data_IF_699290573545
#
_entry.id   IF_699290573545
#
_cell.length_a   1.000
_cell.length_b   1.000
_cell.length_c   1.000
_cell.angle_alpha   90.00
_cell.angle_beta   90.00
_cell.angle_gamma   90.00
#
_symmetry.space_group_name_H-M   'P 1'
#
loop_
_entity.id
_entity.type
_entity.pdbx_description
1 polymer ?
#
# COMPACT_ATOMS: atom_id res chain seq x y z
N UNK A 1 1.39 9.86 -9.60
CA UNK A 1 1.61 7.86 -9.11
C UNK A 1 -0.16 8.26 -8.32
N UNK A 2 -0.56 9.66 -8.10
CA UNK A 2 -2.21 9.97 -7.10
C UNK A 2 -2.71 10.37 -8.32
N UNK A 3 -3.50 10.44 -8.85
CA UNK A 3 -4.47 11.02 -10.31
C UNK A 3 -5.31 11.50 -9.88
N UNK A 4 -5.65 12.69 -10.57
CA UNK A 4 -5.90 14.11 -9.99
C UNK A 4 -7.43 14.05 -11.78
N UNK A 5 -7.18 13.44 -12.71
CA UNK A 5 -7.92 13.45 -13.98
C UNK A 5 -8.41 11.86 -13.86
N UNK A 6 -8.99 11.03 -15.13
CA UNK A 6 -9.25 10.26 -15.81
C UNK A 6 -7.95 9.36 -16.38
N UNK A 7 -7.98 8.34 -15.66
CA UNK A 7 -6.85 7.46 -16.27
C UNK A 7 -7.44 7.37 -17.70
N UNK A 8 -6.17 6.65 -18.28
CA UNK A 8 -5.90 6.10 -19.81
C UNK A 8 -7.25 5.56 -19.66
N UNK A 9 -7.10 5.09 -21.56
CA UNK A 9 -7.75 4.58 -21.38
C UNK A 9 -7.47 2.90 -21.77
N UNK A 10 -7.41 1.87 -21.44
CA UNK A 10 -6.86 0.68 -21.18
C UNK A 10 -6.19 0.61 -19.93
N UNK A 11 -7.11 0.58 -18.62
CA UNK A 11 -6.82 0.31 -17.64
C UNK A 11 -7.23 -0.92 -16.62
N UNK A 12 -6.64 -1.90 -16.13
CA UNK A 12 -7.17 -2.66 -15.08
C UNK A 12 -8.28 -1.72 -14.07
N UNK A 13 -8.86 -1.68 -13.73
CA UNK A 13 -10.12 -0.52 -13.04
C UNK A 13 -10.16 -1.32 -11.32
N UNK A 14 -9.93 -0.86 -10.30
CA UNK A 14 -10.41 -2.33 -9.23
C UNK A 14 -10.85 -1.11 -8.22
N UNK A 15 -12.18 -1.47 -7.46
CA UNK A 15 -12.92 -0.93 -6.55
C UNK A 15 -12.66 -1.48 -5.27
N UNK A 16 -11.84 -0.57 -4.31
CA UNK A 16 -11.58 -0.77 -2.84
C UNK A 16 -12.75 -0.30 -1.92
N UNK A 17 -13.82 -0.42 -1.94
CA UNK A 17 -15.10 0.16 -1.34
C UNK A 17 -15.66 -1.29 -0.68
N UNK A 18 -16.56 -1.27 -0.02
CA UNK A 18 -17.04 -2.30 0.54
C UNK A 18 -17.97 -3.06 -0.46
N UNK A 19 -18.28 -4.16 -0.58
CA UNK A 19 -19.19 -4.89 -1.73
C UNK A 19 -20.37 -3.95 -1.46
N UNK A 20 -21.10 -3.67 -0.59
CA UNK A 20 -22.26 -2.97 -0.66
C UNK A 20 -22.13 -1.70 -1.70
N UNK A 21 -21.09 -0.45 -1.63
CA UNK A 21 -21.09 0.68 -2.41
C UNK A 21 -20.60 0.42 -3.16
N UNK A 22 -20.02 -0.87 -4.20
CA UNK A 22 -19.25 -1.14 -5.40
C UNK A 22 -20.90 -1.80 -6.07
N UNK A 23 -21.81 -2.16 -5.53
CA UNK A 23 -22.81 -3.25 -6.10
C UNK A 23 -24.23 -2.10 -6.34
N UNK A 24 -24.10 -0.87 -5.57
CA UNK A 24 -25.00 0.23 -5.61
C UNK A 24 -24.62 1.48 -7.00
N UNK A 25 -22.99 1.26 -7.39
CA UNK A 25 -22.76 1.77 -8.77
C UNK A 25 -21.34 1.60 -8.26
N UNK A 26 -20.49 1.28 -9.75
CA UNK A 26 -19.23 1.10 -9.88
C UNK A 26 -19.29 1.58 -11.29
N UNK A 27 -17.38 2.05 -11.79
CA UNK A 27 -16.72 2.31 -12.62
C UNK A 27 -17.60 0.77 -13.48
N UNK A 28 -17.59 1.04 -15.05
CA UNK A 28 -17.77 -0.22 -15.92
C UNK A 28 -16.63 -0.92 -16.48
N UNK A 29 -16.51 -2.37 -15.92
CA UNK A 29 -15.08 -3.56 -16.05
C UNK A 29 -14.36 -3.31 -14.39
N UNK A 30 -14.88 -2.54 -13.32
CA UNK A 30 -14.15 -2.98 -12.26
C UNK A 30 -14.50 -3.87 -11.36
N UNK A 31 -13.58 -4.34 -10.77
CA UNK A 31 -13.36 -5.44 -10.03
C UNK A 31 -13.61 -5.09 -8.82
N UNK A 32 -14.69 -5.41 -7.96
CA UNK A 32 -14.43 -5.22 -6.42
C UNK A 32 -13.43 -5.90 -5.73
N UNK A 33 -12.10 -5.24 -4.85
CA UNK A 33 -10.62 -5.99 -4.36
C UNK A 33 -10.71 -5.00 -3.00
N UNK A 34 -10.62 -6.24 -2.12
CA UNK A 34 -9.90 -5.07 -0.86
C UNK A 34 -9.08 -5.94 0.02
N UNK A 35 -7.52 -5.28 -0.04
CA UNK A 35 -6.59 -6.44 0.78
C UNK A 35 -6.11 -5.28 1.71
N UNK A 36 -7.01 -4.71 2.35
CA UNK A 36 -6.30 -3.87 3.87
C UNK A 36 -6.53 -4.49 4.67
N UNK A 37 -7.24 -5.28 4.86
CA UNK A 37 -7.01 -6.48 5.94
C UNK A 37 -5.89 -7.36 6.08
N UNK A 38 -4.97 -7.56 5.13
CA UNK A 38 -3.94 -8.58 5.34
C UNK A 38 -2.90 -8.12 5.99
N UNK A 39 -2.39 -8.89 6.77
CA UNK A 39 -1.45 -9.16 7.37
C UNK A 39 -0.56 -10.34 7.06
N UNK A 40 0.94 -9.86 7.36
CA UNK A 40 2.51 -10.90 7.33
C UNK A 40 3.18 -10.62 8.00
N UNK A 41 3.50 -12.03 8.83
CA UNK A 41 5.31 -12.30 8.85
C UNK A 41 5.71 -12.20 8.15
N UNK A 42 7.19 -11.54 7.59
CA UNK A 42 7.81 -11.88 6.52
C UNK A 42 9.34 -11.26 6.87
N UNK A 43 9.61 -12.33 7.76
CA UNK A 43 11.34 -13.13 8.01
C UNK A 43 12.09 -13.79 7.25
N UNK A 44 11.23 -14.96 7.07
CA UNK A 44 11.86 -16.10 6.40
C UNK A 44 11.73 -15.72 5.19
N UNK A 45 12.58 -16.56 4.09
CA UNK A 45 12.74 -16.85 2.54
C UNK A 45 11.24 -17.87 1.85
N UNK A 46 10.30 -18.46 2.58
CA UNK A 46 9.91 -19.24 2.61
C UNK A 46 8.61 -18.28 3.16
N UNK A 47 8.78 -17.48 3.90
CA UNK A 47 7.08 -16.85 4.11
C UNK A 47 7.17 -15.34 2.69
N UNK A 48 8.70 -15.14 2.68
CA UNK A 48 8.36 -13.58 1.25
C UNK A 48 8.13 -14.89 0.28
N UNK A 49 8.46 -16.37 0.18
CA UNK A 49 7.64 -16.89 -1.01
C UNK A 49 6.34 -17.26 -1.38
N UNK A 50 6.04 -17.68 0.06
CA UNK A 50 4.51 -17.64 0.48
C UNK A 50 4.01 -16.38 0.16
N UNK A 51 4.14 -15.41 0.18
CA UNK A 51 3.51 -13.71 0.08
C UNK A 51 3.67 -13.84 -1.54
N UNK A 52 4.30 -14.00 -1.74
CA UNK A 52 4.85 -13.83 -3.88
C UNK A 52 3.83 -14.87 -4.22
N UNK A 53 3.90 -16.20 -3.88
CA UNK A 53 2.47 -16.97 -4.66
C UNK A 53 1.60 -16.46 -4.62
N UNK A 54 1.12 -16.40 -3.70
CA UNK A 54 -0.22 -15.49 -3.03
C UNK A 54 -0.53 -14.34 -4.18
N UNK A 55 0.07 -13.55 -4.18
CA UNK A 55 0.23 -12.60 -5.09
C UNK A 55 -0.02 -13.12 -6.78
N UNK A 56 0.81 -13.44 -6.77
CA UNK A 56 0.75 -14.58 -8.24
C UNK A 56 -0.61 -14.48 -8.86
N UNK A 57 -1.32 -15.20 -8.01
CA UNK A 57 -2.59 -15.76 -8.27
C UNK A 57 -2.90 -15.08 -8.18
N UNK A 58 -3.34 -14.14 -6.83
CA UNK A 58 -4.35 -12.74 -7.26
C UNK A 58 -4.28 -12.33 -8.60
N UNK A 59 -2.78 -11.89 -9.17
CA UNK A 59 -2.57 -11.26 -10.25
C UNK A 59 -2.98 -12.27 -11.25
N UNK A 60 -2.70 -12.84 -11.42
CA UNK A 60 -3.83 -14.32 -12.44
C UNK A 60 -5.32 -13.84 -12.61
N UNK A 61 -5.94 -14.49 -10.81
CA UNK A 61 -7.44 -14.43 -10.96
C UNK A 61 -8.07 -12.93 -11.35
N UNK A 62 -7.38 -11.63 -10.47
CA UNK A 62 -7.86 -10.37 -11.15
C UNK A 62 -7.61 -10.30 -12.75
N UNK A 63 -6.63 -11.25 -13.55
CA UNK A 63 -6.32 -10.81 -15.12
C UNK A 63 -5.80 -9.91 -15.24
N UNK A 64 -4.83 -9.31 -14.13
CA UNK A 64 -3.85 -8.39 -14.53
C UNK A 64 -2.36 -8.96 -15.22
N UNK A 65 -1.55 -8.29 -15.66
CA UNK A 65 -0.99 -8.36 -17.05
C UNK A 65 0.02 -6.84 -16.92
N UNK A 66 1.52 -7.34 -16.78
CA UNK A 66 2.52 -6.43 -16.76
C UNK A 66 2.29 -5.08 -17.66
N UNK A 67 1.99 -5.49 -18.75
CA UNK A 67 1.24 -4.56 -19.88
C UNK A 67 0.30 -3.44 -19.83
N UNK A 68 -0.64 -4.23 -18.39
CA UNK A 68 -1.80 -2.92 -18.35
C UNK A 68 -1.76 -2.80 -16.51
N UNK A 69 -1.55 -0.89 -16.69
CA UNK A 69 -1.57 -0.57 -15.65
C UNK A 69 -2.81 -0.58 -14.89
N UNK A 70 -2.56 -1.06 -13.45
CA UNK A 70 -3.96 -0.88 -13.00
C UNK A 70 -4.68 0.10 -11.89
N UNK A 71 -5.64 0.72 -11.86
CA UNK A 71 -5.90 2.19 -11.52
C UNK A 71 -6.78 1.74 -10.09
N UNK A 72 -6.28 1.83 -8.74
CA UNK A 72 -7.45 1.38 -7.12
C UNK A 72 -8.24 2.75 -7.57
N UNK A 73 -9.62 3.07 -7.30
CA UNK A 73 -10.29 3.75 -6.73
C UNK A 73 -11.05 3.98 -5.20
N UNK A 74 -10.92 4.89 -4.87
CA UNK A 74 -12.21 4.76 -3.34
C UNK A 74 -12.50 6.19 -3.07
N UNK A 75 -13.58 6.41 -2.59
CA UNK A 75 -13.68 7.97 -1.69
C UNK A 75 -12.66 8.88 -1.17
N UNK A 76 -12.18 9.38 -1.68
CA UNK A 76 -10.63 10.20 -0.90
C UNK A 76 -9.77 9.35 -1.18
N UNK A 77 -8.69 9.60 -0.28
CA UNK A 77 -7.46 8.91 -0.12
C UNK A 77 -7.36 8.04 1.06
N UNK A 78 -8.09 7.10 1.18
CA UNK A 78 -8.13 5.99 2.32
C UNK A 78 -6.82 5.28 2.61
N UNK A 79 -6.66 4.79 3.87
CA UNK A 79 -5.77 3.36 4.00
C UNK A 79 -6.16 2.08 3.51
N UNK A 80 -7.49 2.07 3.15
CA UNK A 80 -7.72 1.12 2.20
C UNK A 80 -7.34 0.81 0.87
N UNK A 81 -8.07 1.88 0.06
CA UNK A 81 -7.43 2.33 -1.12
C UNK A 81 -5.68 2.39 -1.12
N UNK A 82 -5.16 2.66 0.05
CA UNK A 82 -3.61 3.08 0.01
C UNK A 82 -2.58 1.34 -0.26
N UNK A 83 -3.58 0.78 1.22
CA UNK A 83 -3.26 -0.30 1.79
C UNK A 83 -3.45 -1.90 0.28
N UNK A 84 -4.24 -1.32 0.00
CA UNK A 84 -4.79 -2.47 -1.52
C UNK A 84 -3.49 -1.84 -2.65
N UNK A 85 -3.46 -0.58 -3.38
CA UNK A 85 -2.91 -0.40 -4.17
C UNK A 85 -1.34 -0.74 -3.71
N UNK A 86 -0.75 -0.73 -2.21
CA UNK A 86 0.25 -1.42 -2.10
C UNK A 86 0.73 -2.76 -2.17
N UNK A 87 -0.23 -3.43 -2.06
CA UNK A 87 -0.39 -4.78 -2.19
C UNK A 87 -0.04 -5.40 -3.88
N UNK A 88 -1.02 -4.42 -4.68
CA UNK A 88 -0.54 -4.71 -6.39
C UNK A 88 0.41 -4.31 -6.77
N UNK A 89 0.89 -3.09 -6.15
CA UNK A 89 2.66 -2.30 -6.39
C UNK A 89 3.65 -3.47 -5.84
N UNK A 90 3.72 -4.14 -4.52
CA UNK A 90 3.73 -4.95 -4.38
C UNK A 90 3.63 -6.69 -5.33
N UNK A 91 2.77 -6.96 -5.99
CA UNK A 91 2.88 -8.10 -6.52
C UNK A 91 3.55 -7.80 -8.17
N UNK A 92 4.25 -6.37 -8.37
CA UNK A 92 4.84 -5.96 -9.57
C UNK A 92 4.07 -5.47 -10.76
N UNK A 93 2.44 -5.14 -10.42
CA UNK A 93 2.07 -4.32 -10.80
C UNK A 93 2.46 -2.52 -11.19
N UNK A 94 2.38 -2.20 -11.91
CA UNK A 94 2.09 -0.64 -12.14
C UNK A 94 0.73 0.10 -11.63
N UNK A 95 0.78 0.71 -10.60
CA UNK A 95 -0.20 1.05 -9.82
C UNK A 95 -0.59 2.23 -9.69
N UNK A 96 -1.59 2.88 -9.90
CA UNK A 96 -2.16 4.74 -10.18
C UNK A 96 -3.16 4.67 -8.95
N UNK A 97 -3.24 5.61 -8.20
CA UNK A 97 -4.32 6.10 -7.35
C UNK A 97 -5.58 6.79 -7.84
N UNK A 98 -7.11 6.59 -8.14
CA UNK A 98 -7.46 7.41 -8.13
C UNK A 98 -8.87 8.11 -7.10
N UNK A 99 -8.16 8.99 -6.21
CA UNK A 99 -8.84 9.04 -4.84
C UNK A 99 -10.67 9.75 -5.22
N UNK A 100 -10.48 10.60 -6.43
CA UNK A 100 -11.78 11.60 -6.53
C UNK A 100 -11.70 11.82 -8.33
N UNK A 101 -13.10 12.11 -8.34
CA UNK A 101 -13.94 12.82 -9.81
C UNK A 101 -14.38 11.56 -10.47
N UNK A 102 -14.31 9.75 -10.07
CA UNK A 102 -15.08 8.83 -10.76
C UNK A 102 -16.09 9.33 -10.33
N UNK A 103 -16.90 9.43 -9.51
CA UNK A 103 -17.96 9.23 -9.19
C UNK A 103 -18.98 9.35 -9.86
N UNK A 104 -19.28 10.49 -10.61
CA UNK A 104 -20.15 10.94 -11.88
C UNK A 104 -20.27 9.06 -13.00
N UNK A 105 -19.32 8.66 -13.37
CA UNK A 105 -19.08 7.37 -14.42
C UNK A 105 -19.35 6.31 -13.38
N UNK A 106 -19.66 6.34 -12.25
CA UNK A 106 -20.03 5.10 -11.69
C UNK A 106 -21.48 4.55 -11.26
N UNK A 107 -21.76 4.21 -12.64
CA UNK A 107 -23.39 3.26 -12.75
C UNK A 107 -23.66 2.24 -12.74
N UNK A 108 -22.66 1.39 -13.24
CA UNK A 108 -22.40 0.18 -13.13
C UNK A 108 -22.87 -0.39 -11.70
N UNK A 109 -23.98 -1.32 -12.27
CA UNK A 109 -24.23 -2.17 -10.64
C UNK A 109 -24.19 -3.89 -10.93
N UNK A 110 -24.29 -4.10 -12.02
CA UNK A 110 -23.79 -5.74 -12.88
C UNK A 110 -22.31 -6.05 -12.12
N UNK A 111 -22.23 -7.04 -11.40
CA UNK A 111 -20.48 -7.41 -11.04
C UNK A 111 -20.19 -7.31 -12.13
N UNK A 112 -18.68 -7.11 -12.05
CA UNK A 112 -17.66 -7.13 -13.24
C UNK A 112 -16.99 -8.70 -13.14
N UNK A 113 -17.02 -9.38 -14.49
CA UNK A 113 -16.18 -10.74 -14.03
C UNK A 113 -15.14 -10.66 -14.89
N UNK A 114 -14.04 -10.91 -14.34
CA UNK A 114 -12.58 -11.03 -14.25
C UNK A 114 -12.34 -12.12 -15.86
N UNK A 115 -11.37 -11.72 -16.67
CA UNK A 115 -10.75 -12.85 -17.35
C UNK A 115 -9.50 -13.16 -16.75
N UNK A 116 -9.79 -14.38 -16.21
CA UNK A 116 -8.13 -14.49 -15.65
C UNK A 116 -7.06 -14.89 -16.85
N UNK A 117 -5.91 -14.82 -16.34
CA UNK A 117 -4.79 -14.56 -16.99
C UNK A 117 -4.19 -16.18 -15.84
N UNK A 118 -2.97 -16.76 -16.61
CA UNK A 118 -2.03 -17.45 -15.59
C UNK A 118 -1.26 -16.99 -14.53
N UNK A 119 -1.21 -17.49 -13.42
CA UNK A 119 -0.79 -17.04 -12.26
C UNK A 119 0.70 -15.95 -12.69
N UNK A 120 1.11 -14.83 -12.38
CA UNK A 120 2.39 -14.17 -11.94
C UNK A 120 2.46 -13.14 -11.21
N UNK A 121 3.75 -12.54 -10.77
CA UNK A 121 3.73 -11.83 -9.95
C UNK A 121 5.57 -12.08 -9.19
N UNK A 122 6.25 -11.26 -9.49
CA UNK A 122 7.36 -11.18 -8.91
C UNK A 122 7.48 -9.92 -7.21
N UNK A 123 7.84 -10.23 -6.46
CA UNK A 123 7.69 -9.17 -5.43
C UNK A 123 8.84 -8.15 -5.51
N UNK A 124 8.23 -7.09 -5.10
CA UNK A 124 8.59 -6.11 -5.42
C UNK A 124 9.42 -5.67 -4.33
N UNK A 125 10.87 -5.67 -4.34
CA UNK A 125 11.26 -5.73 -2.67
C UNK A 125 12.31 -4.27 -2.61
N UNK A 126 11.71 -3.13 -3.77
CA UNK A 126 12.62 -1.94 -4.05
C UNK A 126 11.57 -1.03 -2.76
N UNK A 127 10.39 -1.83 -2.56
CA UNK A 127 9.08 -1.29 -1.77
C UNK A 127 8.77 -1.69 -0.46
N UNK A 128 9.45 -2.64 -0.63
CA UNK A 128 9.16 -3.32 0.79
C UNK A 128 10.69 -3.43 1.80
N UNK A 129 10.19 -3.28 3.37
CA UNK A 129 11.09 -3.70 4.91
C UNK A 129 10.23 -5.07 5.17
N UNK A 130 11.28 -6.00 5.68
CA UNK A 130 11.31 -6.74 6.61
C UNK A 130 11.78 -6.45 8.20
N UNK A 131 11.04 -6.85 9.22
CA UNK A 131 11.44 -6.60 10.27
C UNK A 131 13.16 -7.09 10.63
N UNK A 132 13.87 -7.44 9.83
CA UNK A 132 15.35 -7.77 10.01
C UNK A 132 16.15 -6.54 9.16
N UNK A 133 15.39 -5.68 8.27
CA UNK A 133 16.09 -4.66 7.72
C UNK A 133 15.55 -3.52 8.24
N UNK A 134 14.57 -3.91 9.14
CA UNK A 134 13.97 -1.89 9.70
C UNK A 134 15.36 -1.40 10.46
N UNK A 135 16.02 -1.85 11.19
CA UNK A 135 17.14 -1.29 12.06
C UNK A 135 18.60 -0.53 11.55
N UNK A 136 18.04 -0.95 9.88
CA UNK A 136 19.39 -0.96 9.00
C UNK A 136 19.02 0.90 8.10
N UNK A 137 17.87 0.90 8.73
CA UNK A 137 17.48 2.11 8.05
C UNK A 137 17.72 3.64 8.70
N UNK A 138 18.46 4.40 8.05
CA UNK A 138 18.86 5.63 8.41
C UNK A 138 17.43 6.19 8.82
N UNK A 139 16.85 6.72 8.12
CA UNK A 139 15.28 7.09 8.53
C UNK A 139 13.95 6.44 8.56
N UNK A 140 13.76 5.97 9.70
CA UNK A 140 12.81 5.25 10.17
C UNK A 140 11.66 6.12 10.56
N UNK A 141 9.98 6.62 9.64
CA UNK A 141 9.23 7.28 10.23
C UNK A 141 8.26 6.36 10.73
N UNK A 142 7.72 6.72 12.22
CA UNK A 142 6.87 5.87 12.81
C UNK A 142 5.10 6.66 12.54
N UNK A 143 4.55 6.01 11.94
CA UNK A 143 3.32 7.24 11.67
C UNK A 143 1.99 7.03 11.81
N UNK A 144 2.36 6.44 13.34
CA UNK A 144 1.36 6.38 14.79
C UNK A 144 1.38 7.48 15.09
N UNK A 145 -0.16 7.78 16.11
CA UNK A 145 0.09 8.80 17.08
C UNK A 145 1.30 8.86 18.23
N UNK A 146 1.25 10.02 18.71
CA UNK A 146 2.32 9.89 19.55
C UNK A 146 1.92 9.21 21.13
N UNK A 147 0.98 9.12 21.42
CA UNK A 147 0.72 8.24 22.41
C UNK A 147 1.08 6.42 22.11
N UNK A 148 0.95 6.10 20.82
CA UNK A 148 1.13 4.82 20.43
C UNK A 148 2.90 4.53 20.24
N UNK A 149 3.20 5.90 20.10
CA UNK A 149 4.82 6.21 19.94
C UNK A 149 5.27 5.72 21.42
N UNK A 150 4.55 6.43 22.11
CA UNK A 150 5.33 6.28 23.50
C UNK A 150 5.03 5.27 24.52
N UNK A 151 4.03 4.73 23.70
CA UNK A 151 3.93 3.32 24.52
C UNK A 151 5.05 1.68 24.30
N UNK A 152 5.67 2.09 23.32
CA UNK A 152 6.28 1.45 22.56
C UNK A 152 6.68 1.55 21.09
N UNK A 153 7.94 1.53 20.65
CA UNK A 153 8.36 2.06 19.51
C UNK A 153 9.52 1.06 19.25
N UNK A 154 9.97 1.24 17.79
CA UNK A 154 11.05 0.20 17.18
C UNK A 154 12.21 1.43 17.39
N UNK A 155 13.14 1.10 18.09
CA UNK A 155 14.68 1.68 18.15
C UNK A 155 14.90 2.73 17.09
N UNK A 156 15.33 4.09 17.25
CA UNK A 156 15.82 4.79 16.10
C UNK A 156 14.86 5.29 15.48
N UNK A 157 13.45 4.76 15.59
CA UNK A 157 12.44 5.76 14.99
C UNK A 157 11.68 6.95 15.38
N UNK A 158 11.43 7.69 14.39
CA UNK A 158 11.21 8.78 14.95
C UNK A 158 9.66 9.45 14.23
N UNK A 159 8.94 9.48 15.43
CA UNK A 159 7.33 9.77 15.30
C UNK A 159 6.74 11.17 14.31
N UNK A 160 6.20 10.60 13.50
CA UNK A 160 5.39 11.73 12.62
C UNK A 160 4.35 11.11 12.17
N UNK A 161 3.29 11.72 12.90
CA UNK A 161 1.46 10.62 12.77
C UNK A 161 1.19 10.95 11.24
N UNK A 162 0.68 10.24 10.73
CA UNK A 162 -0.22 10.02 9.26
C UNK A 162 -0.53 11.56 9.22
N UNK A 163 -1.38 12.17 10.12
CA UNK A 163 -1.92 13.45 9.74
C UNK A 163 -1.22 14.33 9.05
N UNK A 164 -0.15 14.39 9.69
CA UNK A 164 1.15 15.43 9.00
C UNK A 164 1.40 15.34 7.90
N UNK A 165 1.31 13.58 6.52
CA UNK A 165 1.53 13.92 5.45
C UNK A 165 0.75 14.66 4.81
N UNK A 166 0.82 15.09 3.61
CA UNK A 166 0.34 16.05 2.26
C UNK A 166 1.30 15.56 0.74
N UNK A 167 0.52 16.08 -0.09
CA UNK A 167 1.16 15.53 -1.35
C UNK A 167 2.63 16.75 -1.72
N UNK A 168 2.84 17.46 -0.71
CA UNK A 168 3.38 18.36 -0.85
C UNK A 168 4.47 18.93 -0.45
N UNK A 169 4.88 18.41 0.99
CA UNK A 169 5.62 18.20 2.25
C UNK A 169 6.41 17.87 2.59
N UNK A 170 6.66 17.11 2.01
CA UNK A 170 8.06 16.31 2.34
C UNK A 170 9.50 16.88 2.86
N UNK A 171 9.32 18.50 2.35
CA UNK A 171 10.48 19.36 2.57
C UNK A 171 10.28 19.68 4.71
N UNK A 172 8.92 19.93 4.31
CA UNK A 172 8.58 20.29 5.95
C UNK A 172 8.99 19.26 7.02
N UNK A 173 8.94 17.82 6.63
CA UNK A 173 9.08 16.48 6.97
C UNK A 173 10.83 16.29 7.74
N UNK A 174 11.60 17.55 6.35
CA UNK A 174 12.96 17.17 6.73
C UNK A 174 13.05 15.98 6.02
N UNK A 175 12.42 15.82 4.97
CA UNK A 175 13.02 14.73 3.74
C UNK A 175 13.64 15.51 2.41
N UNK A 176 14.20 14.85 1.34
CA UNK A 176 14.53 14.79 -0.12
C UNK A 176 14.40 14.26 -0.88
N UNK A 177 14.02 14.71 -1.97
CA UNK A 177 13.80 13.74 -3.09
C UNK A 177 15.43 12.72 -3.35
N UNK A 178 14.82 11.68 -3.57
CA UNK A 178 15.89 10.63 -3.60
C UNK A 178 16.52 9.59 -2.49
N UNK A 179 15.68 10.20 -1.23
CA UNK A 179 16.35 9.99 -0.35
C UNK A 179 15.57 8.64 0.39
N UNK A 180 16.07 7.81 0.60
CA UNK A 180 15.82 6.72 1.38
C UNK A 180 14.99 6.87 2.73
N UNK A 181 13.63 6.01 2.98
CA UNK A 181 13.14 6.53 4.06
C UNK A 181 12.11 5.19 4.35
N UNK A 182 12.01 4.38 5.47
CA UNK A 182 11.71 3.07 5.74
C UNK A 182 10.32 4.04 6.68
N UNK A 183 8.98 3.53 6.76
CA UNK A 183 7.59 3.49 7.17
C UNK A 183 7.28 2.34 8.06
N UNK A 184 6.68 2.98 9.21
CA UNK A 184 5.78 1.69 8.86
C UNK A 184 5.05 2.25 10.32
N UNK A 185 3.67 1.69 10.91
CA UNK A 185 2.72 1.98 11.93
C UNK A 185 2.48 0.76 12.82
N UNK A 186 0.98 0.40 12.88
CA UNK A 186 0.37 -0.67 13.93
C UNK A 186 0.88 -2.12 13.03
N UNK A 187 0.23 -1.98 12.12
CA UNK A 187 -0.18 -3.07 10.66
C UNK A 187 -0.12 -2.95 9.61
N UNK A 188 1.27 -1.71 8.85
CA UNK A 188 1.13 -1.51 7.80
C UNK A 188 0.35 -0.79 6.78
N UNK A 189 -1.03 -0.15 7.44
CA UNK A 189 -1.92 0.26 7.01
C UNK A 189 -1.55 1.96 6.32
N UNK A 190 -1.67 2.54 7.67
CA UNK A 190 -1.42 4.03 7.68
C UNK A 190 0.14 4.22 6.88
N UNK A 191 0.70 3.31 7.00
CA UNK A 191 2.54 3.82 6.39
C UNK A 191 1.92 3.57 4.79
N UNK A 192 1.45 2.59 4.49
CA UNK A 192 1.08 2.59 2.72
C UNK A 192 0.69 4.08 2.36
N UNK A 193 -0.22 4.48 3.15
CA UNK A 193 -0.47 5.91 2.41
C UNK A 193 0.50 7.01 2.72
N UNK A 194 0.47 7.33 3.56
CA UNK A 194 2.52 7.91 4.00
C UNK A 194 3.71 7.08 2.62
N UNK A 195 3.30 6.49 2.16
CA UNK A 195 4.34 5.76 1.76
C UNK A 195 4.63 6.45 0.06
N UNK A 196 2.43 6.41 -0.28
CA UNK A 196 2.25 7.39 -1.52
C UNK A 196 2.43 8.31 -1.94
N UNK A 197 2.08 9.26 -0.71
CA UNK A 197 2.45 10.42 -0.03
C UNK A 197 3.96 11.25 -0.75
N UNK A 198 4.74 9.93 0.04
CA UNK A 198 6.27 10.36 -0.18
C UNK A 198 6.73 10.38 -1.43
N UNK A 199 6.00 9.11 -2.31
CA UNK A 199 6.80 8.99 -3.38
C UNK A 199 6.16 9.48 -4.86
N UNK A 200 5.19 10.17 -4.18
CA UNK A 200 4.76 11.04 -4.96
C UNK A 200 5.63 12.69 -4.96
N UNK A 201 6.51 12.44 -4.19
CA UNK A 201 7.44 13.72 -3.97
C UNK A 201 8.81 13.15 -4.48
N UNK A 202 9.19 12.12 -5.19
CA UNK A 202 10.36 11.93 -5.33
C UNK A 202 11.26 10.84 -4.16
N UNK A 203 10.70 10.79 -2.89
CA UNK A 203 11.12 10.05 -1.78
C UNK A 203 11.28 8.58 -2.31
N UNK A 204 12.37 8.18 -1.83
CA UNK A 204 12.79 6.73 -2.37
C UNK A 204 11.88 5.91 -0.86
N UNK A 205 10.81 5.73 -0.54
CA UNK A 205 9.90 5.12 0.67
C UNK A 205 9.63 3.90 0.20
N UNK A 206 9.93 2.95 1.51
CA UNK A 206 9.94 1.48 1.77
C UNK A 206 8.84 1.12 2.91
N UNK A 207 7.63 0.67 2.50
CA UNK A 207 7.28 0.06 3.80
C UNK A 207 7.25 -1.17 4.54
N UNK A 208 7.75 -1.10 5.89
CA UNK A 208 7.79 -2.44 6.56
C UNK A 208 6.09 -2.52 7.16
N UNK A 209 5.79 -3.94 6.13
CA UNK A 209 4.23 -3.92 6.09
C UNK A 209 3.93 -4.76 7.34
N UNK A 210 4.89 -5.68 7.83
CA UNK A 210 4.08 -6.58 9.17
C UNK A 210 4.31 -5.18 10.76
N UNK A 211 4.45 -4.14 10.79
CA UNK A 211 4.95 -2.62 11.62
C UNK A 211 4.70 -3.63 12.67
N UNK A 212 4.65 -2.39 13.93
CA UNK A 212 4.51 -3.10 14.93
C UNK A 212 3.98 -4.50 15.62
N UNK A 213 2.69 -5.03 14.93
CA UNK A 213 1.78 -6.38 15.22
C UNK A 213 3.05 -7.10 14.99
N UNK A 214 3.83 -7.19 14.36
CA UNK A 214 4.38 -7.93 13.62
C UNK A 214 6.17 -7.74 14.52
N UNK A 215 6.43 -6.49 14.68
CA UNK A 215 7.65 -6.16 15.89
C UNK A 215 7.36 -6.82 16.90
N UNK A 216 6.18 -6.77 17.52
CA UNK A 216 6.05 -7.16 19.08
C UNK A 216 5.98 -8.69 19.21
N UNK A 217 5.45 -9.12 18.11
CA UNK A 217 5.06 -10.66 18.00
C UNK A 217 6.74 -11.26 18.39
N UNK A 218 7.88 -10.68 17.45
CA UNK A 218 9.06 -11.42 17.59
C UNK A 218 9.97 -10.98 19.05
N UNK A 219 9.87 -12.47 19.60
CA UNK A 219 10.91 -12.23 20.65
C UNK A 219 12.05 -11.61 21.03
N UNK A 220 12.82 -11.48 19.76
CA UNK A 220 13.98 -11.31 19.78
C UNK A 220 14.61 -9.64 19.66
N UNK A 221 13.31 -8.93 19.11
CA UNK A 221 13.29 -7.69 18.21
C UNK A 221 12.95 -6.36 19.76
N UNK A 222 13.87 -5.84 19.35
CA UNK A 222 14.31 -4.40 20.96
C UNK A 222 13.24 -3.80 20.96
N UNK A 223 12.41 -3.28 22.09
CA UNK A 223 11.16 -2.23 22.14
C UNK A 223 12.06 -0.83 23.10
N UNK A 224 11.93 0.17 22.62
CA UNK A 224 12.10 1.52 23.61
C UNK A 224 10.90 1.65 23.89
N UNK A 225 10.68 2.47 25.17
CA UNK A 225 9.70 2.89 25.69
C UNK A 225 10.59 4.32 26.16
#
# INVERSE_FOLDING_TARGET
>A
MILRDAPPTQVLLIDTRSPGEYASGHLPGALNVDLSSFRARLRSAEELQGLQQSLAELNGRIGASPGRPVVVYDSGLTTRLSKTAFMLALGGLEVRLWPQGWEPQATEQAPSHPVPTAPWGELNREILLTADEVLGESVLLDVREPHEFASGRIPGAKNVPLSHFRADNAGELGLQSGQAVGLHCRSGARSALAFWLLREQGVRAKNYLGSMLEWEAEGDLPLER
#
